data_IF_953620066791
#
_entry.id   IF_953620066791
#
_cell.length_a   1.000
_cell.length_b   1.000
_cell.length_c   1.000
_cell.angle_alpha   90.00
_cell.angle_beta   90.00
_cell.angle_gamma   90.00
#
_symmetry.space_group_name_H-M   'P 1'
#
loop_
_entity.id
_entity.type
_entity.pdbx_description
1 polymer ?
#
# COMPACT_ATOMS: atom_id res chain seq x y z
N UNK A 1 27.88 -10.10 -11.93
CA UNK A 1 27.74 -9.21 -10.91
C UNK A 1 26.82 -9.15 -9.32
N UNK A 2 27.76 -8.48 -8.79
CA UNK A 2 27.09 -8.45 -7.25
C UNK A 2 26.75 -6.92 -7.02
N UNK A 3 25.59 -6.89 -6.61
CA UNK A 3 25.01 -5.58 -5.86
C UNK A 3 24.85 -5.26 -4.72
N UNK A 4 25.12 -4.22 -3.73
CA UNK A 4 25.05 -4.33 -2.69
C UNK A 4 23.62 -3.13 -2.39
N UNK A 5 23.01 -3.55 -1.58
CA UNK A 5 21.19 -2.73 -1.37
C UNK A 5 21.79 -2.60 -0.14
N UNK A 6 21.29 -1.27 0.24
CA UNK A 6 20.63 -0.53 1.51
C UNK A 6 18.97 -0.45 1.81
N UNK A 7 18.68 -0.96 2.48
CA UNK A 7 17.48 -0.74 2.89
C UNK A 7 17.00 0.29 3.97
N UNK A 8 15.77 1.19 3.75
CA UNK A 8 15.72 2.62 4.35
C UNK A 8 14.31 2.05 5.19
N UNK A 9 13.80 2.78 6.22
CA UNK A 9 12.51 2.03 7.12
C UNK A 9 12.74 1.37 8.25
N UNK A 10 11.49 0.82 8.71
CA UNK A 10 10.23 1.27 8.09
C UNK A 10 9.59 2.07 7.86
N UNK A 11 8.87 3.05 6.99
CA UNK A 11 8.36 4.13 7.02
C UNK A 11 7.09 4.02 7.17
N UNK A 12 6.26 4.75 8.09
CA UNK A 12 4.49 4.65 8.03
C UNK A 12 3.93 5.75 6.76
N UNK A 13 3.23 5.73 6.25
CA UNK A 13 2.60 6.67 5.45
C UNK A 13 1.65 7.97 5.89
N UNK A 14 1.08 7.20 7.09
CA UNK A 14 0.17 8.19 7.88
C UNK A 14 0.33 8.06 9.67
N UNK A 15 0.28 8.83 10.47
CA UNK A 15 0.07 8.49 11.91
C UNK A 15 0.92 9.48 12.65
N UNK A 16 0.74 9.56 13.86
CA UNK A 16 1.50 10.32 14.64
C UNK A 16 2.75 9.98 15.84
N UNK A 17 3.95 10.36 15.64
CA UNK A 17 5.06 10.19 16.15
C UNK A 17 5.68 9.11 15.60
N UNK A 18 5.56 8.60 14.63
CA UNK A 18 6.09 7.69 13.94
C UNK A 18 7.25 8.34 12.13
N UNK A 19 8.54 8.02 12.22
CA UNK A 19 8.99 7.96 10.86
C UNK A 19 8.23 7.88 10.03
N UNK A 20 7.22 9.21 9.40
CA UNK A 20 6.31 9.07 8.14
C UNK A 20 7.25 9.72 7.27
N UNK A 21 6.97 8.97 5.62
CA UNK A 21 7.23 8.99 5.11
C UNK A 21 7.88 10.13 4.38
N UNK A 22 6.56 11.19 3.92
CA UNK A 22 6.01 12.10 3.66
C UNK A 22 6.89 13.14 3.95
N UNK A 23 7.69 13.06 5.42
CA UNK A 23 8.05 14.29 6.09
C UNK A 23 9.92 13.77 6.38
N UNK A 24 10.37 12.75 5.35
CA UNK A 24 11.48 12.62 5.60
C UNK A 24 12.40 12.46 3.92
N UNK A 25 13.91 13.37 4.27
CA UNK A 25 14.98 13.46 3.27
C UNK A 25 14.34 12.61 1.99
N UNK A 26 14.50 10.95 2.61
CA UNK A 26 14.38 9.80 1.36
C UNK A 26 12.90 9.90 0.73
N UNK A 27 12.34 10.48 1.01
CA UNK A 27 11.12 10.90 0.01
C UNK A 27 10.99 11.64 -1.26
N UNK A 28 12.38 12.34 -1.50
CA UNK A 28 12.88 13.20 -2.13
C UNK A 28 13.27 11.94 -3.56
N UNK A 29 13.84 11.29 -2.80
CA UNK A 29 14.78 9.88 -3.89
C UNK A 29 13.59 9.42 -4.41
N UNK A 30 13.88 8.29 -5.71
CA UNK A 30 13.56 7.41 -6.41
C UNK A 30 14.44 6.47 -6.30
N UNK A 31 13.22 5.31 -7.13
CA UNK A 31 14.21 3.71 -7.15
C UNK A 31 13.26 2.73 -6.78
N UNK A 32 13.52 1.58 -5.82
CA UNK A 32 12.88 0.39 -5.59
C UNK A 32 11.93 0.62 -3.78
N UNK A 33 10.85 -0.04 -3.64
CA UNK A 33 10.41 0.39 -2.48
C UNK A 33 9.82 -0.80 -1.76
N UNK A 34 9.46 -1.89 -1.18
CA UNK A 34 8.43 -2.46 -0.82
C UNK A 34 7.68 -2.40 -0.37
N UNK A 35 6.74 -2.69 -0.07
CA UNK A 35 5.33 -2.33 0.68
C UNK A 35 5.25 -3.41 1.45
N UNK A 36 5.26 -3.28 2.83
CA UNK A 36 5.10 -4.63 3.27
C UNK A 36 3.46 -4.02 4.50
N UNK A 37 3.65 -5.37 5.19
CA UNK A 37 2.42 -5.75 6.25
C UNK A 37 2.76 -6.26 7.27
N UNK A 38 2.50 -6.06 8.93
CA UNK A 38 3.01 -6.56 9.65
C UNK A 38 3.06 -7.90 10.05
N UNK A 39 3.99 -8.52 9.86
CA UNK A 39 3.96 -10.13 10.15
C UNK A 39 4.75 -10.39 11.58
N UNK A 40 4.19 -11.14 12.59
CA UNK A 40 4.58 -11.79 13.46
C UNK A 40 5.75 -10.94 14.20
N UNK A 41 7.21 -11.36 13.99
CA UNK A 41 7.82 -9.84 15.01
C UNK A 41 8.52 -9.42 13.82
N UNK A 42 7.85 -9.04 12.25
CA UNK A 42 8.50 -8.35 11.39
C UNK A 42 7.75 -8.18 10.31
N UNK A 43 7.50 -8.55 8.98
CA UNK A 43 7.07 -7.65 8.13
C UNK A 43 7.32 -8.62 6.77
N UNK A 44 6.23 -9.24 6.39
CA UNK A 44 5.94 -9.60 4.68
C UNK A 44 5.96 -8.50 3.87
N UNK A 45 6.68 -8.93 2.80
CA UNK A 45 6.12 -8.12 1.59
C UNK A 45 4.96 -8.37 0.85
N UNK A 46 4.36 -7.71 1.17
CA UNK A 46 3.10 -7.85 0.03
C UNK A 46 3.06 -7.31 -1.52
N UNK A 47 3.87 -6.14 -1.92
CA UNK A 47 4.21 -6.06 -2.73
C UNK A 47 5.16 -5.20 -3.44
N UNK A 48 6.55 -5.20 -4.42
CA UNK A 48 7.60 -4.66 -4.52
C UNK A 48 7.54 -3.54 -6.01
N UNK A 49 7.70 -2.43 -5.90
CA UNK A 49 7.70 -1.43 -6.81
C UNK A 49 9.17 -0.65 -7.24
N UNK A 50 9.04 -0.43 -8.65
CA UNK A 50 10.37 0.54 -8.78
C UNK A 50 9.30 1.77 -9.16
N UNK A 51 10.13 3.06 -8.87
CA UNK A 51 9.80 4.25 -9.36
C UNK A 51 10.78 5.07 -10.06
N UNK A 52 10.90 5.57 -11.23
CA UNK A 52 11.32 7.03 -11.57
C UNK A 52 10.74 8.34 -11.30
N UNK A 53 10.06 8.15 -10.62
CA UNK A 53 9.22 9.56 -9.52
C UNK A 53 9.65 9.36 -8.07
N UNK A 54 9.57 10.40 -7.33
CA UNK A 54 9.88 10.68 -6.06
C UNK A 54 9.12 9.27 -5.43
N UNK A 55 9.37 9.25 -4.20
CA UNK A 55 8.51 7.98 -3.30
C UNK A 55 7.41 8.54 -3.17
N UNK A 56 7.58 10.36 -2.49
CA UNK A 56 6.75 10.64 -2.08
C UNK A 56 5.36 11.00 -3.15
N UNK A 57 5.68 11.39 -4.43
CA UNK A 57 5.02 11.12 -5.92
C UNK A 57 4.13 9.73 -5.58
N UNK A 58 5.01 8.95 -5.86
CA UNK A 58 4.54 7.66 -5.71
C UNK A 58 3.68 6.98 -4.51
N UNK A 59 3.65 7.05 -3.34
CA UNK A 59 3.33 6.43 -2.55
C UNK A 59 2.10 7.59 -2.25
N UNK A 60 1.58 8.30 -3.15
CA UNK A 60 1.00 9.69 -2.85
C UNK A 60 -0.19 9.29 -4.45
N UNK A 61 0.55 8.55 -5.10
CA UNK A 61 -0.54 7.62 -6.36
C UNK A 61 -1.13 6.42 -5.59
N UNK A 62 0.01 5.86 -5.06
CA UNK A 62 -0.80 4.41 -4.53
C UNK A 62 -1.97 5.32 -3.73
N UNK A 63 -1.79 5.70 -2.55
CA UNK A 63 -2.91 6.73 -1.74
C UNK A 63 -4.40 6.85 -2.46
N UNK A 64 -4.12 7.63 -3.49
CA UNK A 64 -5.14 8.05 -4.11
C UNK A 64 -5.98 6.51 -5.23
N UNK A 65 -4.97 5.24 -5.56
CA UNK A 65 -5.44 4.69 -6.33
C UNK A 65 -6.14 3.58 -5.12
N UNK A 66 -5.72 3.48 -4.11
CA UNK A 66 -6.07 2.65 -2.79
C UNK A 66 -7.80 3.07 -2.56
N UNK A 67 -7.44 4.16 -1.88
CA UNK A 67 -9.08 4.70 -1.73
C UNK A 67 -10.41 5.49 -2.76
N UNK A 68 -9.23 5.04 -4.02
CA UNK A 68 -10.74 5.37 -5.30
C UNK A 68 -10.75 4.21 -5.48
N UNK A 69 -10.62 2.79 -5.04
CA UNK A 69 -10.92 2.00 -4.97
C UNK A 69 -10.37 1.10 -6.62
N UNK A 70 -9.66 1.69 -6.98
CA UNK A 70 -8.58 1.19 -8.26
C UNK A 70 -7.84 0.38 -8.05
N UNK A 71 -7.46 -0.21 -6.82
CA UNK A 71 -6.49 -1.21 -6.41
C UNK A 71 -7.14 -2.48 -5.66
N UNK A 72 -6.73 -3.47 -5.70
CA UNK A 72 -7.58 -4.47 -4.93
C UNK A 72 -6.77 -4.34 -3.23
N UNK A 73 -7.83 -4.51 -2.64
CA UNK A 73 -7.64 -4.72 -1.44
C UNK A 73 -8.10 -6.20 -0.57
N UNK A 74 -7.02 -6.11 0.34
CA UNK A 74 -7.06 -7.66 1.12
C UNK A 74 -7.25 -7.12 2.40
N UNK A 75 -7.76 -8.31 3.35
CA UNK A 75 -8.19 -8.24 4.38
C UNK A 75 -6.74 -8.38 5.39
N UNK A 76 -6.61 -6.90 5.59
CA UNK A 76 -5.26 -7.29 6.32
C UNK A 76 -4.68 -8.27 7.94
N UNK A 77 -5.97 -8.14 8.13
CA UNK A 77 -6.20 -9.09 9.72
C UNK A 77 -5.50 -10.44 9.19
N UNK A 78 -5.85 -10.98 7.87
CA UNK A 78 -5.53 -12.31 7.21
C UNK A 78 -4.09 -12.11 6.45
N UNK A 79 -3.99 -10.91 6.07
CA UNK A 79 -2.82 -10.43 5.39
C UNK A 79 -1.62 -10.59 6.54
N UNK A 80 -1.86 -9.98 7.95
CA UNK A 80 -0.83 -9.88 8.89
C UNK A 80 -0.55 -11.85 9.49
N UNK A 81 -1.41 -12.34 9.16
CA UNK A 81 -1.39 -13.76 9.44
C UNK A 81 -0.79 -14.63 8.10
N UNK A 82 -0.23 -14.04 7.31
CA UNK A 82 0.35 -14.45 5.76
C UNK A 82 -0.64 -15.37 5.03
N UNK A 83 -1.78 -14.66 4.72
CA UNK A 83 -3.31 -15.43 4.25
C UNK A 83 -3.82 -14.09 3.51
N UNK A 84 -3.69 -14.44 1.89
CA UNK A 84 -4.20 -13.63 1.01
C UNK A 84 -6.22 -13.47 0.87
N UNK A 85 -7.23 -12.55 1.39
CA UNK A 85 -8.34 -12.53 0.56
C UNK A 85 -8.71 -11.57 0.54
N UNK A 86 -8.86 -11.26 -0.78
CA UNK A 86 -9.68 -9.91 -1.56
C UNK A 86 -10.55 -9.96 -0.65
N UNK A 87 -10.83 -8.46 -0.69
CA UNK A 87 -12.47 -8.09 -0.23
C UNK A 87 -12.87 -7.24 -1.06
N UNK A 88 -11.72 -6.52 -1.94
CA UNK A 88 -12.26 -5.88 -3.50
C UNK A 88 -11.36 -6.24 -4.22
N UNK A 89 -11.32 -6.39 -5.76
CA UNK A 89 -10.66 -6.81 -6.37
C UNK A 89 -9.89 -5.26 -7.26
N UNK A 90 -10.46 -4.10 -6.66
CA UNK A 90 -10.47 -3.11 -7.71
C UNK A 90 -10.76 -3.09 -8.97
N UNK A 91 -10.73 -1.50 -9.34
CA UNK A 91 -11.66 -1.09 -10.52
C UNK A 91 -10.62 -1.31 -11.95
N UNK A 92 -9.21 -1.90 -11.82
CA UNK A 92 -8.09 -1.20 -12.69
C UNK A 92 -8.54 -3.17 -14.23
N UNK A 93 -8.61 -3.66 -12.93
CA UNK A 93 -9.18 -5.53 -13.84
C UNK A 93 -10.21 -4.93 -14.82
N UNK A 94 -10.26 -6.16 -16.09
CA UNK A 94 -10.83 -6.19 -17.19
C UNK A 94 -12.42 -6.40 -16.43
N UNK A 95 -12.21 -6.77 -15.33
CA UNK A 95 -14.33 -7.83 -14.72
C UNK A 95 -14.82 -6.85 -13.95
N UNK A 96 -14.22 -5.79 -13.85
CA UNK A 96 -14.54 -4.73 -12.63
C UNK A 96 -14.13 -3.57 -12.78
N UNK A 97 -14.02 -3.37 -14.15
CA UNK A 97 -14.12 -1.53 -14.26
C UNK A 97 -15.18 -0.84 -13.91
N UNK A 98 -16.60 -1.92 -14.73
CA UNK A 98 -17.90 -1.32 -14.38
C UNK A 98 -18.54 -1.23 -12.82
N UNK A 99 -17.94 -1.69 -12.12
CA UNK A 99 -18.12 -1.66 -10.22
C UNK A 99 -18.12 -0.57 -9.59
N UNK A 100 -18.04 0.53 -10.05
CA UNK A 100 -17.73 2.01 -9.52
C UNK A 100 -19.00 2.03 -8.07
N UNK A 101 -20.32 1.65 -8.78
CA UNK A 101 -21.34 1.90 -8.25
C UNK A 101 -21.30 0.84 -6.81
N UNK A 102 -20.84 -0.42 -6.66
CA UNK A 102 -20.51 -1.58 -6.19
C UNK A 102 -19.32 -1.19 -5.03
N UNK A 103 -18.43 -0.39 -5.72
CA UNK A 103 -17.05 0.74 -4.67
C UNK A 103 -18.04 1.73 -3.61
N UNK A 104 -19.02 2.22 -4.21
CA UNK A 104 -19.03 3.20 -3.73
C UNK A 104 -20.30 2.55 -2.51
N UNK A 105 -21.24 1.55 -2.61
CA UNK A 105 -22.01 1.36 -1.76
C UNK A 105 -21.05 0.22 -0.76
N UNK A 106 -20.10 0.08 -0.95
CA UNK A 106 -18.89 -0.73 0.18
C UNK A 106 -17.74 0.14 0.79
N UNK A 107 -18.01 1.60 0.24
CA UNK A 107 -17.07 2.48 0.74
C UNK A 107 -17.10 2.64 2.41
N UNK A 108 -18.06 2.60 2.83
CA UNK A 108 -18.40 2.93 4.50
C UNK A 108 -17.31 1.53 5.06
N UNK A 109 -17.65 0.14 4.66
CA UNK A 109 -16.86 -0.89 5.15
C UNK A 109 -15.22 -1.10 4.83
N UNK A 110 -14.82 -0.46 3.38
CA UNK A 110 -13.34 -0.53 3.00
C UNK A 110 -12.97 0.34 3.23
N UNK A 111 -13.09 1.68 3.83
CA UNK A 111 -12.38 2.80 4.22
C UNK A 111 -11.34 2.22 5.59
N UNK A 112 -12.07 1.98 6.58
CA UNK A 112 -11.22 1.37 7.81
C UNK A 112 -10.15 0.22 7.61
N UNK A 113 -10.77 -0.53 7.13
CA UNK A 113 -9.88 -1.79 6.48
C UNK A 113 -8.16 -1.42 5.22
N UNK A 114 -9.15 -0.62 4.64
CA UNK A 114 -7.94 0.33 3.68
C UNK A 114 -6.72 1.32 4.71
N UNK A 115 -7.26 1.51 5.47
CA UNK A 115 -6.48 2.38 6.95
C UNK A 115 -5.68 1.70 7.35
N UNK A 116 -6.14 0.30 7.79
CA UNK A 116 -5.41 -0.51 8.84
C UNK A 116 -4.31 -1.46 7.41
N UNK A 117 -4.85 -1.54 6.09
CA UNK A 117 -3.43 -2.13 5.21
C UNK A 117 -2.17 -1.30 4.85
N UNK A 118 -2.59 0.19 4.98
CA UNK A 118 -1.73 0.99 4.57
C UNK A 118 -0.93 1.25 5.84
N UNK A 119 -1.15 0.73 7.45
CA UNK A 119 -0.51 1.30 8.84
C UNK A 119 0.44 0.56 8.77
#
# INVERSE_FOLDING_TARGET
MKIKLTFYGPYKLYGKNEELLFDSDISKDYGIYLWTVKYENGYLVDYIGETGRTFWQRMKEHLIETFGGNYRICDPELLSKGKEKIIWNGLWRKETRNKIIEFIDKVEFLVPLIKEYIN
#
